data_IF_220665092595
#
_entry.id   IF_220665092595
#
_cell.length_a   1.000
_cell.length_b   1.000
_cell.length_c   1.000
_cell.angle_alpha   90.00
_cell.angle_beta   90.00
_cell.angle_gamma   90.00
#
_symmetry.space_group_name_H-M   'P 1'
#
loop_
_entity.id
_entity.type
_entity.pdbx_description
1 polymer ?
#
# COMPACT_ATOMS: atom_id res chain seq x y z
N UNK A 1 -12.55 -34.63 9.23
CA UNK A 1 -13.50 -34.63 8.08
C UNK A 1 -13.84 -33.12 8.16
N UNK A 2 -13.80 -31.91 7.46
CA UNK A 2 -13.54 -31.16 7.19
C UNK A 2 -15.52 -31.05 6.52
N UNK A 3 -16.43 -30.53 6.97
CA UNK A 3 -17.62 -30.26 6.27
C UNK A 3 -17.35 -29.57 4.82
N UNK A 4 -18.36 -30.60 4.02
CA UNK A 4 -18.32 -29.80 2.80
C UNK A 4 -18.60 -28.32 2.41
N UNK A 5 -19.09 -27.76 3.07
CA UNK A 5 -19.86 -26.63 3.31
C UNK A 5 -18.38 -25.42 4.00
N UNK A 6 -17.52 -25.89 4.07
CA UNK A 6 -16.32 -24.90 4.99
C UNK A 6 -15.64 -24.47 3.72
N UNK A 7 -16.49 -23.15 3.84
CA UNK A 7 -16.04 -22.04 3.13
C UNK A 7 -14.40 -21.55 3.16
N UNK A 8 -13.75 -21.75 2.35
CA UNK A 8 -12.05 -21.00 2.65
C UNK A 8 -12.62 -19.51 3.40
N UNK A 9 -11.46 -19.09 4.33
CA UNK A 9 -11.59 -17.69 3.98
C UNK A 9 -10.06 -17.11 4.68
N UNK A 10 -10.22 -15.74 4.18
CA UNK A 10 -8.92 -15.09 3.99
C UNK A 10 -9.16 -13.39 3.65
N UNK A 11 -9.00 -12.75 4.71
CA UNK A 11 -8.76 -11.34 4.97
C UNK A 11 -7.93 -10.79 5.05
N UNK A 12 -7.36 -9.69 4.11
CA UNK A 12 -6.16 -8.40 4.22
C UNK A 12 -6.93 -7.38 3.98
N UNK A 13 -5.99 -6.62 5.08
CA UNK A 13 -6.48 -5.13 4.95
C UNK A 13 -4.75 -4.46 4.62
N UNK A 14 -4.78 -3.43 4.07
CA UNK A 14 -3.78 -3.01 3.49
C UNK A 14 -4.41 -1.43 2.95
N UNK A 15 -2.56 -0.65 3.08
CA UNK A 15 -2.63 0.90 2.25
C UNK A 15 -2.80 0.47 0.81
N UNK A 16 -2.78 1.82 0.14
CA UNK A 16 -3.29 1.68 -1.36
C UNK A 16 -1.95 0.94 -2.27
N UNK A 17 -2.05 0.14 -2.30
CA UNK A 17 -0.88 -0.99 -3.12
C UNK A 17 -1.85 -1.67 -4.33
N UNK A 18 -1.16 -1.31 -5.35
CA UNK A 18 -1.38 -2.47 -6.36
C UNK A 18 -1.11 -3.29 -6.31
N UNK A 19 0.27 -3.66 -6.07
CA UNK A 19 1.37 -5.05 -6.32
C UNK A 19 0.55 -5.71 -4.81
N UNK A 20 -0.26 -5.44 -3.95
CA UNK A 20 -1.03 -6.53 -3.27
C UNK A 20 -2.65 -6.82 -3.59
N UNK A 21 -3.28 -6.19 -4.36
CA UNK A 21 -4.30 -6.54 -5.24
C UNK A 21 -3.98 -7.61 -6.45
N UNK A 22 -2.70 -7.56 -6.68
CA UNK A 22 -2.28 -8.00 -7.80
C UNK A 22 -1.36 -9.52 -7.02
N UNK A 23 -0.83 -9.58 -5.83
CA UNK A 23 -0.96 -11.05 -5.28
C UNK A 23 -2.22 -11.70 -4.40
N UNK A 24 -3.45 -10.82 -4.42
CA UNK A 24 -4.56 -11.18 -4.15
C UNK A 24 -5.10 -12.07 -5.20
N UNK A 25 -4.84 -11.20 -6.36
CA UNK A 25 -5.46 -11.99 -7.68
C UNK A 25 -4.76 -13.50 -8.10
N UNK A 26 -3.81 -13.70 -7.92
CA UNK A 26 -2.57 -14.60 -8.05
C UNK A 26 -2.87 -15.83 -7.05
N UNK A 27 -3.45 -15.44 -6.15
CA UNK A 27 -4.09 -16.36 -4.78
C UNK A 27 -4.94 -17.32 -5.34
N UNK A 28 -6.25 -16.39 -5.52
CA UNK A 28 -7.01 -16.53 -5.90
C UNK A 28 -7.52 -17.75 -7.03
N UNK A 29 -6.06 -17.35 -8.41
CA UNK A 29 -6.44 -18.15 -9.34
C UNK A 29 -5.30 -19.49 -9.22
N UNK A 30 -5.15 -19.66 -8.28
CA UNK A 30 -4.21 -20.56 -7.54
C UNK A 30 -5.51 -21.65 -7.07
N UNK A 31 -6.10 -21.74 -6.40
CA UNK A 31 -7.34 -22.16 -5.88
C UNK A 31 -7.92 -23.00 -6.35
N UNK A 32 -8.04 -24.39 -6.04
CA UNK A 32 -9.33 -25.09 -7.22
C UNK A 32 -10.44 -24.35 -7.05
N UNK A 33 -11.24 -25.10 -7.79
CA UNK A 33 -12.65 -24.68 -7.98
C UNK A 33 -13.67 -24.65 -6.13
N UNK A 34 -12.71 -24.32 -5.61
CA UNK A 34 -13.31 -24.63 -3.96
C UNK A 34 -14.55 -23.04 -3.76
N UNK A 35 -15.37 -23.00 -2.66
CA UNK A 35 -16.25 -21.97 -2.56
C UNK A 35 -15.15 -21.17 -1.65
N UNK A 36 -15.13 -19.82 -1.43
CA UNK A 36 -14.11 -19.22 -0.97
C UNK A 36 -14.97 -17.90 -0.19
N UNK A 37 -14.84 -17.83 0.79
CA UNK A 37 -15.42 -16.25 1.27
C UNK A 37 -13.55 -14.96 1.58
N UNK A 38 -13.48 -14.58 0.62
CA UNK A 38 -12.15 -13.58 0.33
C UNK A 38 -12.63 -12.76 0.92
N UNK A 39 -11.73 -11.38 1.68
CA UNK A 39 -11.67 -10.01 1.67
C UNK A 39 -10.28 -9.54 1.41
N UNK A 40 -10.41 -8.24 0.57
CA UNK A 40 -9.79 -7.35 0.60
C UNK A 40 -9.74 -5.91 0.86
N UNK A 41 -8.98 -4.94 1.76
CA UNK A 41 -9.66 -3.94 2.21
C UNK A 41 -8.35 -2.92 1.70
N UNK A 42 -8.18 -1.91 1.11
CA UNK A 42 -8.07 -0.98 1.19
C UNK A 42 -8.18 -0.09 1.34
N UNK A 43 -7.41 0.76 2.90
CA UNK A 43 -7.58 1.87 3.72
C UNK A 43 -6.74 2.29 4.47
N UNK A 44 -7.55 3.42 5.15
CA UNK A 44 -6.45 3.99 6.31
C UNK A 44 -5.50 3.79 7.13
N UNK A 45 -3.97 4.02 7.43
CA UNK A 45 -3.60 3.10 8.13
C UNK A 45 -3.60 3.05 9.89
N UNK A 46 -4.43 3.81 10.28
CA UNK A 46 -5.27 3.30 11.26
C UNK A 46 -5.88 2.24 11.59
N UNK A 47 -6.88 2.13 10.67
CA UNK A 47 -8.25 1.26 10.28
C UNK A 47 -7.39 -0.44 9.90
N UNK A 48 -5.91 -0.15 9.64
CA UNK A 48 -5.56 -1.51 8.91
C UNK A 48 -5.43 -2.18 10.31
N UNK A 49 -4.30 -1.09 10.96
CA UNK A 49 -3.79 -2.03 12.35
C UNK A 49 -5.36 -1.95 13.08
N UNK A 50 -5.82 -1.81 13.16
CA UNK A 50 -7.72 -1.97 13.71
C UNK A 50 -8.38 -3.23 13.39
N UNK A 51 -8.48 -3.39 12.04
CA UNK A 51 -8.90 -4.45 10.98
C UNK A 51 -8.07 -5.99 11.57
N UNK A 52 -6.43 -5.93 11.70
CA UNK A 52 -5.69 -6.92 12.30
C UNK A 52 -6.20 -7.41 13.61
N UNK A 53 -5.57 -6.15 14.91
CA UNK A 53 -6.12 -6.18 16.33
C UNK A 53 -7.38 -7.08 16.47
N UNK A 54 -8.39 -6.54 15.38
CA UNK A 54 -10.05 -7.04 15.80
C UNK A 54 -10.11 -8.31 14.84
N UNK A 55 -9.04 -9.03 14.84
CA UNK A 55 -9.03 -9.86 13.38
C UNK A 55 -10.11 -10.39 12.12
N UNK A 56 -10.41 -8.82 12.01
CA UNK A 56 -11.29 -8.86 10.44
C UNK A 56 -10.02 -8.90 9.19
N UNK A 57 -9.11 -8.60 9.35
CA UNK A 57 -8.43 -9.21 8.33
C UNK A 57 -6.87 -10.10 8.99
N UNK A 58 -6.36 -11.05 8.50
CA UNK A 58 -5.35 -11.40 9.24
C UNK A 58 -4.25 -11.29 9.61
N UNK A 59 -3.75 -10.35 8.25
CA UNK A 59 -2.91 -9.18 8.34
C UNK A 59 -3.20 -7.76 7.66
N UNK A 60 -1.65 -7.32 7.84
CA UNK A 60 -2.46 -5.90 7.61
C UNK A 60 -1.31 -5.45 6.31
N UNK A 61 -1.48 -4.74 5.66
CA UNK A 61 0.28 -4.50 4.75
C UNK A 61 0.57 -2.17 4.73
N UNK A 62 1.52 -2.29 5.46
CA UNK A 62 1.75 -1.13 5.72
C UNK A 62 3.20 -0.73 5.52
N UNK A 63 3.68 0.66 5.40
CA UNK A 63 5.42 0.69 5.37
C UNK A 63 5.67 2.10 6.48
N UNK A 64 6.68 1.70 6.89
CA UNK A 64 7.47 2.13 8.05
C UNK A 64 8.86 2.80 7.36
N UNK A 65 9.16 3.89 8.13
CA UNK A 65 10.56 4.79 7.86
C UNK A 65 11.26 5.22 9.27
N UNK A 66 11.59 6.09 9.09
CA UNK A 66 12.75 6.87 10.19
C UNK A 66 11.68 7.84 11.18
N UNK A 67 10.69 8.27 10.29
CA UNK A 67 10.18 9.55 10.93
C UNK A 67 8.63 8.83 11.23
N UNK A 68 7.88 7.59 10.81
CA UNK A 68 6.79 7.33 11.16
C UNK A 68 6.80 6.22 12.17
N UNK A 69 8.18 5.30 12.51
CA UNK A 69 8.45 3.92 12.97
C UNK A 69 7.89 3.91 14.56
N UNK A 70 8.53 5.02 15.19
CA UNK A 70 8.16 4.91 16.40
C UNK A 70 6.79 5.07 17.14
N UNK A 71 6.02 5.84 16.55
CA UNK A 71 4.19 6.26 16.80
C UNK A 71 3.91 4.89 16.44
N UNK A 72 4.22 4.39 15.09
CA UNK A 72 3.21 3.16 14.55
C UNK A 72 3.40 2.24 15.70
N UNK A 73 4.90 1.63 15.52
CA UNK A 73 5.28 0.51 16.58
C UNK A 73 4.59 0.42 17.88
N UNK A 74 4.85 1.85 18.58
CA UNK A 74 3.82 1.47 20.16
C UNK A 74 2.46 1.62 19.59
N UNK A 75 1.77 1.57 18.68
CA UNK A 75 0.39 1.47 18.72
C UNK A 75 0.17 0.17 18.58
N UNK A 76 1.27 -0.37 17.52
CA UNK A 76 0.80 -2.16 16.70
C UNK A 76 1.28 -2.86 18.15
N UNK A 77 2.50 -2.41 18.62
CA UNK A 77 2.58 -3.40 20.04
C UNK A 77 1.81 -3.45 20.91
N UNK A 78 0.84 -2.06 21.32
CA UNK A 78 0.07 -1.98 22.29
C UNK A 78 -1.10 -2.78 22.12
N UNK A 79 -1.70 -3.06 20.81
CA UNK A 79 -2.70 -3.76 20.29
C UNK A 79 -2.22 -5.45 20.22
N UNK A 80 -0.79 -5.93 20.73
CA UNK A 80 -0.75 -7.14 20.53
C UNK A 80 0.15 -7.31 19.19
N UNK A 81 0.43 -6.73 18.08
CA UNK A 81 0.61 -6.87 17.23
C UNK A 81 2.06 -6.88 16.74
N UNK A 82 2.58 -7.26 15.84
CA UNK A 82 4.17 -6.88 15.44
C UNK A 82 3.96 -7.04 13.36
N UNK A 83 5.54 -6.47 13.45
CA UNK A 83 5.34 -5.79 11.77
C UNK A 83 6.54 -6.66 11.75
N UNK A 84 6.59 -7.71 10.41
CA UNK A 84 7.71 -8.46 9.61
C UNK A 84 7.81 -7.38 8.43
N UNK A 85 9.06 -7.00 8.01
CA UNK A 85 9.87 -6.40 6.91
C UNK A 85 9.60 -7.89 5.55
N UNK A 86 9.09 -7.00 4.47
CA UNK A 86 8.88 -7.70 3.24
C UNK A 86 9.86 -6.90 2.53
N UNK A 87 10.36 -5.79 2.59
CA UNK A 87 11.16 -5.17 1.34
C UNK A 87 11.29 -3.47 1.99
N UNK A 88 12.54 -3.13 1.13
CA UNK A 88 12.67 -1.68 1.53
C UNK A 88 12.52 -0.99 -0.37
N UNK A 89 11.65 -0.21 -0.11
CA UNK A 89 11.30 0.69 -1.57
C UNK A 89 12.42 2.12 -1.52
N UNK A 90 12.85 2.39 -2.36
CA UNK A 90 13.27 3.76 -2.69
C UNK A 90 12.05 4.78 -2.77
N UNK A 91 12.22 6.29 -2.88
CA UNK A 91 11.06 6.90 -3.20
C UNK A 91 11.19 6.77 -4.91
N UNK A 92 9.41 6.55 -5.10
CA UNK A 92 9.43 6.75 -6.59
C UNK A 92 8.10 7.74 -6.46
N UNK A 93 7.70 8.31 -7.46
CA UNK A 93 6.62 9.38 -8.03
C UNK A 93 5.68 8.53 -8.84
N UNK A 94 4.21 8.19 -8.90
CA UNK A 94 3.78 7.85 -10.00
C UNK A 94 3.11 9.28 -10.65
N UNK A 95 3.23 9.00 -11.81
CA UNK A 95 2.37 9.98 -12.76
C UNK A 95 2.17 9.40 -13.97
N UNK A 96 1.37 9.96 -14.76
CA UNK A 96 0.81 9.57 -16.39
C UNK A 96 2.06 9.50 -17.36
N UNK A 97 1.66 8.51 -18.21
CA UNK A 97 2.87 8.21 -18.93
C UNK A 97 3.05 8.98 -20.00
N UNK A 98 1.74 10.40 -20.32
CA UNK A 98 2.32 11.67 -20.96
C UNK A 98 2.30 13.07 -20.17
N UNK A 99 2.82 12.97 -18.96
CA UNK A 99 3.54 13.78 -18.06
C UNK A 99 4.67 14.44 -18.63
N UNK A 100 4.63 16.14 -18.60
CA UNK A 100 5.68 16.68 -18.60
C UNK A 100 7.12 15.78 -18.41
N UNK A 101 7.27 14.98 -17.43
CA UNK A 101 8.36 14.60 -16.55
C UNK A 101 8.57 13.23 -16.94
N UNK A 102 7.80 12.47 -17.75
CA UNK A 102 7.55 11.35 -18.21
C UNK A 102 8.31 10.68 -18.86
N UNK A 103 9.48 11.29 -19.23
CA UNK A 103 10.96 10.97 -19.89
C UNK A 103 12.75 11.26 -19.26
N UNK A 104 12.08 11.58 -18.05
CA UNK A 104 13.23 11.42 -17.02
C UNK A 104 13.70 10.29 -15.97
N UNK A 105 14.68 10.23 -16.13
CA UNK A 105 15.47 9.14 -15.28
C UNK A 105 14.66 9.20 -14.09
N UNK A 106 14.83 10.55 -13.22
CA UNK A 106 14.42 10.77 -12.68
C UNK A 106 14.32 12.08 -11.95
N UNK A 107 13.58 12.52 -10.60
CA UNK A 107 13.01 14.10 -10.50
C UNK A 107 13.36 14.45 -9.38
N UNK A 108 13.15 15.52 -9.53
CA UNK A 108 13.58 16.30 -7.73
C UNK A 108 12.32 17.00 -7.42
N UNK A 109 12.23 16.99 -5.92
CA UNK A 109 10.64 18.13 -5.26
C UNK A 109 10.67 19.27 -5.84
N UNK A 110 11.62 20.08 -5.91
CA UNK A 110 11.98 21.02 -6.97
C UNK A 110 10.90 21.20 -8.47
N UNK A 111 11.14 20.18 -8.95
CA UNK A 111 10.53 19.68 -10.25
C UNK A 111 8.96 19.37 -9.99
N UNK A 112 8.87 19.01 -9.22
CA UNK A 112 7.56 18.63 -8.76
C UNK A 112 6.24 19.71 -8.19
N UNK A 113 7.17 20.99 -7.99
CA UNK A 113 6.54 21.73 -6.85
C UNK A 113 5.36 22.54 -7.67
N UNK A 114 5.06 22.65 -9.19
CA UNK A 114 3.70 23.39 -9.56
C UNK A 114 2.87 22.46 -10.40
N UNK A 115 3.21 20.63 -10.09
CA UNK A 115 2.03 19.90 -10.01
C UNK A 115 1.22 19.96 -9.25
N UNK A 116 0.18 19.38 -9.64
CA UNK A 116 -0.79 19.32 -7.98
C UNK A 116 -0.25 17.79 -7.33
N UNK A 117 -0.56 17.74 -6.61
CA UNK A 117 0.08 16.60 -5.31
C UNK A 117 -1.12 15.78 -4.58
N UNK A 118 -1.12 14.47 -4.87
CA UNK A 118 -2.21 13.72 -4.17
C UNK A 118 -1.93 12.70 -3.47
N UNK A 119 -2.52 12.71 -2.41
CA UNK A 119 -2.23 11.88 -0.95
C UNK A 119 -3.86 11.41 -0.69
N UNK A 120 -3.70 10.18 -0.05
CA UNK A 120 -4.46 9.42 0.59
C UNK A 120 -5.35 10.25 1.67
N UNK A 121 -6.09 10.35 2.28
CA UNK A 121 -6.75 11.27 3.46
C UNK A 121 -6.82 10.01 4.29
N UNK A 122 -6.51 10.21 5.41
CA UNK A 122 -6.42 9.24 7.02
C UNK A 122 -7.67 9.47 8.23
N UNK A 123 -8.33 10.55 7.61
CA UNK A 123 -9.83 10.61 8.50
C UNK A 123 -9.28 11.02 9.98
N UNK A 124 -9.86 10.66 10.50
CA UNK A 124 -9.67 11.27 11.84
C UNK A 124 -8.31 11.26 12.05
N UNK A 125 -7.57 10.68 12.04
CA UNK A 125 -6.06 9.77 12.26
C UNK A 125 -5.32 10.74 11.40
N UNK A 126 -5.48 11.77 10.98
CA UNK A 126 -4.71 13.12 10.42
C UNK A 126 -3.21 13.18 10.40
N UNK A 127 -3.00 12.83 11.51
CA UNK A 127 -1.48 13.30 11.72
C UNK A 127 -0.21 12.34 10.54
N UNK A 128 0.93 13.25 10.59
CA UNK A 128 2.12 12.75 9.57
C UNK A 128 2.00 11.53 9.58
N UNK A 129 2.44 10.96 11.34
CA UNK A 129 2.87 9.59 11.49
C UNK A 129 2.10 8.43 10.62
N UNK A 130 0.65 8.69 10.21
CA UNK A 130 -0.50 7.99 9.42
C UNK A 130 -0.28 8.10 7.78
N UNK A 131 0.46 8.98 7.46
CA UNK A 131 0.16 8.90 6.27
C UNK A 131 1.00 8.04 5.26
N UNK A 132 -0.17 7.53 4.06
CA UNK A 132 0.93 6.68 3.13
C UNK A 132 2.08 6.83 2.57
N UNK A 133 2.43 8.46 1.88
CA UNK A 133 3.39 8.38 1.47
C UNK A 133 4.35 9.27 2.68
N UNK A 134 5.60 8.95 1.57
CA UNK A 134 7.04 9.17 2.65
C UNK A 134 7.08 10.77 1.93
N UNK A 135 7.15 11.40 3.19
CA UNK A 135 7.97 13.26 3.07
C UNK A 135 6.29 13.55 2.39
N UNK A 136 5.42 13.49 3.66
CA UNK A 136 4.17 14.02 4.06
C UNK A 136 4.86 15.16 4.66
N UNK A 137 5.16 15.70 5.36
CA UNK A 137 5.46 16.85 5.94
C UNK A 137 6.09 17.65 5.20
N UNK A 138 6.16 17.63 3.72
CA UNK A 138 6.89 18.46 2.82
C UNK A 138 5.75 19.50 2.30
N UNK A 139 5.59 20.53 2.62
CA UNK A 139 4.94 21.76 2.30
C UNK A 139 4.83 21.79 0.57
N UNK A 140 3.65 21.78 0.21
CA UNK A 140 3.26 21.99 -1.27
C UNK A 140 2.07 22.43 -1.37
N UNK A 141 2.24 23.70 -2.65
CA UNK A 141 1.39 24.62 -3.17
C UNK A 141 0.01 24.09 -3.36
N UNK A 142 -0.47 22.94 -4.02
CA UNK A 142 -1.41 22.35 -4.72
C UNK A 142 -1.51 20.83 -3.91
N UNK A 143 -2.39 20.96 -3.26
CA UNK A 143 -2.89 19.32 -2.30
C UNK A 143 -3.96 19.14 -2.93
N UNK A 144 -4.03 17.41 -2.95
CA UNK A 144 -5.65 17.19 -3.70
C UNK A 144 -5.64 15.73 -2.80
N UNK A 145 -6.34 15.59 -1.99
CA UNK A 145 -6.81 13.92 -1.10
C UNK A 145 -7.57 13.61 -1.31
N UNK A 146 -7.22 12.17 -1.38
CA UNK A 146 -8.17 11.21 -2.16
C UNK A 146 -8.34 9.91 -1.08
N UNK A 147 -9.55 9.18 -1.56
CA UNK A 147 -9.95 8.29 -0.67
C UNK A 147 -9.81 6.65 -1.09
N UNK A 148 -9.59 6.49 -1.99
CA UNK A 148 -9.38 5.61 -3.25
C UNK A 148 -8.71 5.23 -4.67
N UNK A 149 -7.68 4.53 -4.85
CA UNK A 149 -6.48 4.54 -6.07
C UNK A 149 -7.41 4.67 -7.64
N UNK A 150 -8.65 4.52 -7.73
CA UNK A 150 -9.13 4.59 -8.82
C UNK A 150 -9.60 6.73 -8.99
N UNK A 151 -9.54 7.28 -8.25
CA UNK A 151 -10.27 8.42 -8.24
C UNK A 151 -8.52 9.26 -8.19
N UNK A 152 -7.67 8.35 -7.63
CA UNK A 152 -6.07 8.81 -7.39
C UNK A 152 -5.46 8.63 -9.09
N UNK A 153 -5.70 7.60 -9.85
CA UNK A 153 -5.25 6.93 -10.87
C UNK A 153 -5.70 8.25 -12.21
N UNK A 154 -7.10 8.65 -11.78
CA UNK A 154 -8.01 9.18 -12.55
C UNK A 154 -7.47 11.00 -12.62
N UNK A 155 -7.40 11.27 -10.93
CA UNK A 155 -6.46 12.73 -11.35
C UNK A 155 -5.18 12.92 -11.83
N UNK A 156 -4.11 11.79 -11.48
CA UNK A 156 -3.08 11.54 -11.93
C UNK A 156 -3.43 11.70 -13.95
N UNK A 157 -3.97 11.40 -14.04
CA UNK A 157 -4.09 11.55 -15.72
C UNK A 157 -4.72 12.76 -15.69
N UNK A 158 -6.20 13.36 -15.92
CA UNK A 158 -6.97 14.29 -15.84
C UNK A 158 -5.98 15.80 -15.87
N UNK A 159 -4.88 15.95 -14.42
CA UNK A 159 -4.35 16.91 -14.32
C UNK A 159 -3.22 17.19 -14.06
N UNK A 160 -1.93 16.13 -14.98
CA UNK A 160 -0.98 16.03 -14.28
C UNK A 160 -0.22 16.07 -13.00
N UNK A 161 -0.74 15.06 -12.28
CA UNK A 161 -0.82 15.46 -10.76
C UNK A 161 0.58 14.10 -10.64
N UNK A 162 0.61 14.08 -9.08
CA UNK A 162 1.92 13.13 -8.75
C UNK A 162 1.38 12.88 -7.45
N UNK A 163 2.02 11.52 -7.34
CA UNK A 163 1.88 10.99 -5.76
C UNK A 163 3.30 10.47 -5.71
N UNK A 164 3.49 10.24 -4.04
CA UNK A 164 4.99 9.92 -3.60
C UNK A 164 4.25 8.24 -3.06
N UNK A 165 5.61 7.87 -3.66
CA UNK A 165 4.78 5.93 -3.40
C UNK A 165 6.55 5.53 -3.16
N UNK A 166 6.40 3.54 -3.37
CA UNK A 166 7.23 2.74 -3.40
C UNK A 166 7.67 2.48 -4.91
N UNK A 167 7.09 2.89 -5.68
CA UNK A 167 7.20 2.72 -7.38
C UNK A 167 7.14 1.29 -8.00
N UNK A 168 6.50 0.84 -7.13
CA UNK A 168 6.22 -0.77 -7.44
C UNK A 168 4.35 -0.45 -8.03
N UNK A 169 4.69 -1.09 -8.93
CA UNK A 169 2.98 -0.78 -9.85
C UNK A 169 3.53 -2.26 -11.23
N UNK A 170 2.31 -2.34 -11.28
CA UNK A 170 2.60 -3.98 -12.68
C UNK A 170 1.28 -3.46 -13.23
N UNK A 171 1.99 -3.36 -14.95
CA UNK A 171 1.01 -2.76 -16.15
C UNK A 171 0.15 -4.33 -16.24
N UNK A 172 0.00 -5.42 -16.01
CA UNK A 172 -0.50 -6.59 -16.38
C UNK A 172 -2.26 -6.21 -15.52
N UNK A 173 -2.57 -5.50 -14.48
CA UNK A 173 -3.97 -5.21 -13.62
C UNK A 173 -3.91 -3.52 -13.87
N UNK A 174 -3.16 -2.73 -13.97
CA UNK A 174 -3.34 -1.43 -13.97
C UNK A 174 -2.88 -0.69 -15.22
N UNK A 175 -2.57 -1.41 -16.29
CA UNK A 175 -2.09 -0.52 -17.86
C UNK A 175 -0.77 -0.04 -17.75
N UNK A 176 -0.65 0.50 -18.92
CA UNK A 176 0.63 1.47 -19.17
C UNK A 176 0.26 3.51 -18.79
N UNK A 177 -0.97 3.66 -18.71
CA UNK A 177 -1.25 5.21 -18.13
C UNK A 177 -0.39 5.52 -17.00
N UNK A 178 -0.19 4.74 -16.06
CA UNK A 178 0.60 5.14 -14.65
C UNK A 178 1.87 4.51 -14.87
N UNK A 179 2.94 5.56 -14.87
CA UNK A 179 4.47 5.10 -14.97
C UNK A 179 5.01 5.57 -13.45
N UNK A 180 6.49 4.75 -13.31
CA UNK A 180 6.70 5.24 -11.59
C UNK A 180 7.84 5.65 -12.01
N UNK A 181 8.22 6.69 -11.68
CA UNK A 181 10.30 7.12 -12.00
C UNK A 181 10.44 7.54 -10.37
N UNK A 182 12.05 7.68 -10.74
CA UNK A 182 12.69 7.68 -9.11
C UNK A 182 12.78 9.16 -8.94
N UNK A 183 12.39 9.38 -7.76
CA UNK A 183 12.39 10.36 -7.00
C UNK A 183 14.02 10.89 -6.20
N UNK A 184 14.62 11.90 -7.24
CA UNK A 184 15.70 12.43 -6.13
C UNK A 184 15.91 13.22 -4.69
N UNK A 185 15.27 11.90 -3.64
CA UNK A 185 15.28 12.49 -2.38
C UNK A 185 15.41 11.34 -1.41
N UNK A 186 16.60 11.82 -0.35
CA UNK A 186 17.06 10.17 0.08
C UNK A 186 15.81 9.99 1.18
N UNK A 187 15.53 8.52 1.29
CA UNK A 187 14.85 8.24 2.25
C UNK A 187 14.98 6.87 1.70
N UNK A 188 14.12 5.93 2.68
CA UNK A 188 13.58 4.41 2.91
C UNK A 188 12.17 4.02 3.03
N UNK A 189 11.55 3.46 2.39
CA UNK A 189 9.95 3.09 2.77
C UNK A 189 10.15 1.49 3.45
N UNK A 190 10.02 1.42 4.26
CA UNK A 190 9.98 -0.60 4.83
C UNK A 190 8.81 -1.12 4.58
N UNK A 191 8.49 -1.73 3.54
CA UNK A 191 7.05 -2.30 3.72
C UNK A 191 7.21 -3.75 4.16
N UNK A 192 5.58 -4.21 5.17
CA UNK A 192 6.15 -4.98 5.77
C UNK A 192 4.56 -5.56 5.86
N UNK A 193 4.18 -6.25 6.34
CA UNK A 193 3.31 -6.52 7.00
C UNK A 193 2.76 -6.79 8.94
N UNK A 194 1.95 -6.13 9.39
CA UNK A 194 1.56 -6.34 10.72
C UNK A 194 0.64 -7.79 11.26
N UNK A 195 0.93 -8.31 11.58
CA UNK A 195 -0.12 -9.87 12.09
C UNK A 195 0.04 -9.71 13.90
N UNK A 196 -0.98 -10.95 14.32
CA UNK A 196 -0.55 -10.61 15.84
C UNK A 196 0.34 -11.93 16.55
N UNK A 197 1.40 -11.59 16.74
CA UNK A 197 2.31 -11.91 17.91
C UNK A 197 2.21 -13.08 18.16
N UNK A 198 0.96 -13.93 18.76
CA UNK A 198 1.34 -14.74 19.13
C UNK A 198 0.16 -16.44 18.45
N UNK A 199 -0.22 -15.63 17.16
CA UNK A 199 -1.02 -16.54 15.99
C UNK A 199 -0.17 -16.85 15.29
N UNK A 200 -0.74 -17.91 14.86
CA UNK A 200 0.41 -18.08 13.20
C UNK A 200 -0.60 -18.04 12.22
N UNK A 201 0.30 -17.77 11.07
CA UNK A 201 0.19 -17.17 9.66
C UNK A 201 -1.22 -18.79 8.98
N UNK A 202 -2.41 -18.62 8.44
CA UNK A 202 -3.16 -20.01 7.72
C UNK A 202 -2.00 -19.96 6.67
N UNK A 203 -2.57 -21.88 6.11
CA UNK A 203 -1.74 -22.02 4.96
C UNK A 203 -1.87 -20.80 3.62
N UNK A 204 -2.99 -20.59 3.74
CA UNK A 204 -4.03 -19.14 2.57
C UNK A 204 -2.64 -17.86 2.63
N UNK A 205 -2.34 -17.74 4.30
CA UNK A 205 -1.97 -16.20 4.20
C UNK A 205 -0.37 -16.31 3.86
N UNK A 206 0.35 -17.52 4.03
CA UNK A 206 1.74 -18.05 3.14
C UNK A 206 1.77 -17.89 1.86
N UNK A 207 0.43 -18.62 1.64
CA UNK A 207 0.44 -18.73 0.03
C UNK A 207 0.38 -17.18 -0.72
N UNK A 208 -0.20 -16.33 0.17
CA UNK A 208 -0.63 -14.89 -0.33
C UNK A 208 1.13 -14.44 -0.20
N UNK A 209 1.87 -14.41 0.60
CA UNK A 209 2.39 -13.58 1.12
C UNK A 209 3.98 -14.33 -0.03
N UNK A 210 3.90 -15.59 -0.50
CA UNK A 210 4.71 -15.90 -1.44
C UNK A 210 4.18 -15.37 -2.70
N UNK A 211 2.88 -15.12 -2.87
CA UNK A 211 2.44 -14.63 -4.34
C UNK A 211 2.93 -13.06 -4.21
N UNK A 212 2.92 -12.33 -2.97
CA UNK A 212 3.48 -10.71 -3.36
C UNK A 212 4.91 -10.62 -3.27
N UNK A 213 5.84 -11.69 -3.06
CA UNK A 213 7.12 -11.95 -3.32
C UNK A 213 7.66 -11.52 -4.85
N UNK A 214 6.62 -12.03 -5.65
CA UNK A 214 6.61 -11.97 -6.87
C UNK A 214 6.98 -10.31 -7.53
N UNK A 215 6.04 -9.44 -7.29
CA UNK A 215 6.16 -8.20 -7.19
C UNK A 215 7.02 -7.03 -6.41
N UNK A 216 8.01 -7.57 -5.42
CA UNK A 216 8.77 -7.09 -4.61
C UNK A 216 10.46 -7.25 -5.09
#
# INVERSE_FOLDING_TARGET
KTSPYDKQRFSVSTQHYAFVVNAFVDLIKELPQNEYDFSIRETQTYEIIDNVSAMKSEIGIIYLNSFNESALMKIIKSKGLCFNELFVAKPHIFVTAEHPLANKSSVTMEELADYPYLSFEQGEHNSFYYSEEIFSTVERKKNIRVTDRATLFNLLIGLNGYTVCSGVIDSGLNGSDIISIPLSKEGDMRIGYICHKKLNLSPLCKKFLNHLNKYI
#
